data_IF_752827023723
#
_entry.id   IF_752827023723
#
_cell.length_a   1.000
_cell.length_b   1.000
_cell.length_c   1.000
_cell.angle_alpha   90.00
_cell.angle_beta   90.00
_cell.angle_gamma   90.00
#
_symmetry.space_group_name_H-M   'P 1'
#
loop_
_entity.id
_entity.type
_entity.pdbx_description
1 polymer ?
#
# COMPACT_ATOMS: atom_id res chain seq x y z
N UNK A 1 -8.36 15.11 -2.48
CA UNK A 1 -7.38 15.11 -1.20
C UNK A 1 -5.65 15.53 -1.54
N UNK A 2 -4.94 15.48 -2.46
CA UNK A 2 -3.99 15.66 -2.73
C UNK A 2 -3.82 17.26 -2.84
N UNK A 3 -4.09 17.83 -3.31
CA UNK A 3 -4.25 19.89 -3.83
C UNK A 3 -4.19 20.02 -2.96
N UNK A 4 -4.81 19.78 -1.77
CA UNK A 4 -4.36 20.85 -0.62
C UNK A 4 -2.92 20.68 -0.11
N UNK A 5 -2.28 19.76 -0.04
CA UNK A 5 -0.82 19.64 -0.23
C UNK A 5 0.37 20.25 -0.98
N UNK A 6 -0.62 20.08 -2.26
CA UNK A 6 0.07 21.18 -3.08
C UNK A 6 0.10 22.03 -3.33
N UNK A 7 -1.17 22.76 -2.59
CA UNK A 7 -1.35 24.36 -2.43
C UNK A 7 -0.76 25.24 -0.96
N UNK A 8 -0.31 23.85 0.01
CA UNK A 8 0.29 24.19 0.60
C UNK A 8 2.26 24.32 0.50
N UNK A 9 2.29 25.66 1.17
CA UNK A 9 3.96 26.43 0.43
C UNK A 9 5.40 25.10 1.66
N UNK A 10 4.52 24.37 2.59
CA UNK A 10 5.69 24.04 3.61
C UNK A 10 5.99 22.21 2.99
N UNK A 11 4.08 21.68 2.53
CA UNK A 11 4.17 20.49 1.40
C UNK A 11 4.39 20.11 0.37
N UNK A 12 4.15 21.23 -0.53
CA UNK A 12 4.51 20.99 -1.76
C UNK A 12 5.70 21.21 -2.66
N UNK A 13 6.88 21.53 -1.96
CA UNK A 13 8.06 20.87 -2.13
C UNK A 13 9.17 19.55 -1.81
N UNK A 14 7.97 19.11 -1.35
CA UNK A 14 8.03 17.29 -1.69
C UNK A 14 7.54 16.35 -2.29
N UNK A 15 6.96 17.45 -3.22
CA UNK A 15 5.99 16.64 -4.29
C UNK A 15 6.40 17.34 -5.69
N UNK A 16 6.92 16.22 -6.40
CA UNK A 16 6.89 16.41 -8.01
C UNK A 16 5.49 16.20 -8.63
N UNK A 17 5.22 17.71 -8.98
CA UNK A 17 3.82 17.53 -9.76
C UNK A 17 3.51 16.79 -10.79
N UNK A 18 4.47 16.57 -11.79
CA UNK A 18 4.23 15.42 -12.99
C UNK A 18 4.28 14.19 -12.85
N UNK A 19 5.29 13.81 -11.38
CA UNK A 19 5.24 12.11 -10.82
C UNK A 19 3.76 11.69 -10.68
N UNK A 20 3.10 13.33 -9.58
CA UNK A 20 1.57 12.32 -8.92
C UNK A 20 0.85 12.41 -9.96
N UNK A 21 1.19 13.00 -11.00
CA UNK A 21 0.04 13.18 -12.36
C UNK A 21 -0.34 11.85 -12.58
N UNK A 22 0.55 11.00 -12.52
CA UNK A 22 0.78 9.70 -12.88
C UNK A 22 -0.07 8.83 -12.19
N UNK A 23 -0.04 9.06 -11.36
CA UNK A 23 -0.32 8.29 -10.23
C UNK A 23 -2.70 8.52 -10.04
N UNK A 24 -2.65 9.62 -10.29
CA UNK A 24 -4.24 10.45 -9.92
C UNK A 24 -5.03 9.46 -10.38
N UNK A 25 -5.80 8.72 -9.72
CA UNK A 25 -7.08 7.86 -10.34
C UNK A 25 -6.95 6.30 -10.04
N UNK A 26 -5.77 6.23 -9.56
CA UNK A 26 -4.99 4.69 -9.25
C UNK A 26 -5.60 4.21 -8.08
N UNK A 27 -6.22 5.27 -7.46
CA UNK A 27 -7.32 4.62 -5.96
C UNK A 27 -6.06 4.32 -5.13
N UNK A 28 -5.71 2.97 -4.53
CA UNK A 28 -4.96 2.73 -3.63
C UNK A 28 -5.04 1.53 -3.13
N UNK A 29 -3.62 1.06 -1.97
CA UNK A 29 -3.77 -0.64 -2.02
C UNK A 29 -3.42 -0.65 -0.29
N UNK A 30 -4.60 -1.44 0.08
CA UNK A 30 -3.85 -1.41 1.56
C UNK A 30 -3.96 -3.12 2.01
N UNK A 31 -3.20 -3.69 2.63
CA UNK A 31 -2.79 -4.47 3.13
C UNK A 31 -3.00 -5.06 4.84
N UNK A 32 -3.48 -5.50 5.13
CA UNK A 32 -4.37 -5.80 6.19
C UNK A 32 -3.83 -7.08 7.36
N UNK A 33 -3.33 -7.23 8.04
CA UNK A 33 -3.28 -8.89 8.84
C UNK A 33 -3.87 -8.31 10.23
N UNK A 34 -4.45 -9.39 10.94
CA UNK A 34 -4.53 -9.97 12.37
C UNK A 34 -3.26 -10.51 13.01
N UNK A 35 -3.01 -10.02 14.08
CA UNK A 35 -1.82 -10.32 15.25
C UNK A 35 -2.55 -10.42 16.04
N UNK A 36 -1.46 -11.55 16.75
CA UNK A 36 -1.25 -11.32 17.83
C UNK A 36 -0.05 -11.48 18.85
N UNK A 37 -0.62 -10.34 19.85
CA UNK A 37 0.63 -9.97 20.87
C UNK A 37 0.99 -10.55 21.88
N UNK A 38 2.52 -11.42 21.84
CA UNK A 38 3.00 -12.43 22.88
C UNK A 38 3.94 -11.41 24.03
N UNK A 39 4.14 -12.01 25.25
CA UNK A 39 5.21 -11.66 26.06
C UNK A 39 6.53 -11.21 25.44
N UNK A 40 6.93 -12.17 24.11
CA UNK A 40 8.29 -12.11 23.76
C UNK A 40 8.08 -12.09 22.40
N UNK A 41 7.15 -11.35 21.43
CA UNK A 41 7.00 -11.30 20.19
C UNK A 41 5.41 -11.22 19.66
N UNK A 42 5.06 -11.36 18.78
CA UNK A 42 3.32 -11.51 17.50
C UNK A 42 4.18 -12.50 17.03
N UNK A 43 2.46 -13.17 16.78
CA UNK A 43 2.28 -13.88 15.26
C UNK A 43 1.41 -13.65 14.56
N UNK A 44 1.35 -13.42 12.92
CA UNK A 44 0.55 -13.16 12.44
C UNK A 44 -0.52 -14.47 11.69
N UNK A 45 -1.81 -14.10 12.47
CA UNK A 45 -2.61 -15.01 12.40
C UNK A 45 -3.46 -15.07 10.31
N UNK A 46 -3.08 -13.92 9.80
CA UNK A 46 -3.23 -13.96 7.85
C UNK A 46 -2.54 -14.76 7.49
N UNK A 47 -3.14 -15.69 6.88
CA UNK A 47 -2.52 -16.77 5.75
C UNK A 47 -2.35 -16.27 4.63
N UNK A 48 -2.31 -15.43 3.66
CA UNK A 48 -2.89 -15.05 2.09
C UNK A 48 -1.48 -14.97 1.66
N UNK A 49 -1.41 -14.98 0.17
CA UNK A 49 -0.30 -14.41 -0.80
C UNK A 49 0.09 -12.97 -0.16
N UNK A 50 1.19 -12.41 -0.03
CA UNK A 50 1.57 -10.83 0.25
C UNK A 50 2.85 -10.55 -1.03
N UNK A 51 3.90 -11.36 -1.25
CA UNK A 51 4.29 -10.64 -2.15
C UNK A 51 4.12 -10.60 -3.84
N UNK A 52 4.65 -9.98 -4.36
CA UNK A 52 4.00 -9.93 -6.05
C UNK A 52 3.96 -11.53 -6.97
N UNK A 53 5.27 -11.95 -6.55
CA UNK A 53 4.83 -13.52 -6.92
C UNK A 53 3.96 -14.21 -6.09
N UNK A 54 4.19 -14.72 -5.55
CA UNK A 54 3.06 -14.98 -4.70
C UNK A 54 1.33 -15.01 -4.94
N UNK A 55 0.89 -13.54 -5.13
CA UNK A 55 -0.06 -13.33 -5.42
C UNK A 55 -0.19 -13.68 -7.28
N UNK A 56 0.86 -13.04 -8.07
CA UNK A 56 0.20 -13.45 -9.16
C UNK A 56 0.30 -14.76 -9.54
N UNK A 57 1.40 -15.94 -8.43
CA UNK A 57 1.20 -17.26 -8.83
C UNK A 57 -0.35 -18.24 -8.65
N UNK A 58 -0.56 -17.31 -7.20
CA UNK A 58 -1.78 -17.53 -6.90
C UNK A 58 -3.00 -17.20 -8.31
N UNK A 59 -3.07 -16.22 -8.48
CA UNK A 59 -4.48 -15.50 -9.50
C UNK A 59 -4.01 -16.45 -10.60
N UNK A 60 -2.90 -17.06 -11.25
CA UNK A 60 -2.80 -17.82 -12.49
C UNK A 60 -3.02 -19.18 -12.29
N UNK A 61 -3.47 -19.35 -11.16
CA UNK A 61 -3.63 -20.71 -10.59
C UNK A 61 -5.03 -21.39 -11.06
N UNK A 62 -6.12 -20.79 -11.69
CA UNK A 62 -7.37 -20.68 -12.16
C UNK A 62 -7.65 -20.50 -14.06
N UNK A 63 -6.80 -20.29 -14.41
CA UNK A 63 -6.66 -20.99 -16.15
C UNK A 63 -6.45 -21.70 -16.92
#
# INVERSE_FOLDING_TARGET
>A
MLDAALNDSVQNKFIIKEKLNEFRGFGGVRIEDDIVIWSHGNERMSNVPRTVDEIEQFMSKDK
#
